data_IF_490332337154
#
_entry.id   IF_490332337154
#
_cell.length_a   1.000
_cell.length_b   1.000
_cell.length_c   1.000
_cell.angle_alpha   90.00
_cell.angle_beta   90.00
_cell.angle_gamma   90.00
#
_symmetry.space_group_name_H-M   'P 1'
#
loop_
_entity.id
_entity.type
_entity.pdbx_description
1 polymer ?
#
# COMPACT_ATOMS: atom_id res chain seq x y z
N UNK A 1 14.67 30.06 -24.69
CA UNK A 1 14.68 29.42 -23.64
C UNK A 1 13.80 28.60 -23.54
N UNK A 2 13.89 27.12 -23.47
CA UNK A 2 13.00 26.20 -23.18
C UNK A 2 12.96 25.90 -21.74
N UNK A 3 12.02 26.28 -20.94
CA UNK A 3 11.66 25.60 -19.34
C UNK A 3 10.91 24.62 -19.22
N UNK A 4 12.12 23.28 -18.82
CA UNK A 4 11.40 22.33 -18.56
C UNK A 4 10.68 22.29 -17.39
N UNK A 5 9.43 22.21 -17.72
CA UNK A 5 8.74 21.42 -16.80
C UNK A 5 8.73 20.18 -16.17
N UNK A 6 9.15 20.67 -15.27
CA UNK A 6 9.36 19.46 -13.96
C UNK A 6 7.84 19.03 -14.02
N UNK A 7 8.10 17.53 -13.95
CA UNK A 7 6.38 16.96 -13.89
C UNK A 7 7.34 15.75 -13.06
N UNK A 8 6.32 15.17 -12.37
CA UNK A 8 6.49 13.69 -11.46
C UNK A 8 5.36 12.92 -11.70
N UNK A 9 5.73 11.54 -12.27
CA UNK A 9 4.81 10.37 -12.77
C UNK A 9 4.88 9.20 -11.25
N UNK A 10 3.49 9.02 -10.96
CA UNK A 10 3.44 8.25 -9.92
C UNK A 10 2.60 7.27 -10.60
N UNK A 11 3.24 5.84 -10.96
CA UNK A 11 2.80 4.34 -11.31
C UNK A 11 2.40 3.54 -10.30
N UNK A 12 0.82 3.10 -10.03
CA UNK A 12 0.22 2.26 -9.11
C UNK A 12 -0.32 0.84 -9.69
N UNK A 13 0.28 0.15 -9.33
CA UNK A 13 -0.13 -1.64 -9.89
C UNK A 13 -0.85 -2.45 -8.60
N UNK A 14 -1.53 -3.12 -9.13
CA UNK A 14 -1.91 -4.19 -7.79
C UNK A 14 -1.49 -5.48 -7.73
N UNK A 15 -0.82 -5.60 -9.22
CA UNK A 15 -0.34 -7.50 -9.29
C UNK A 15 1.09 -6.48 -10.34
N UNK A 16 2.28 -7.14 -10.17
CA UNK A 16 3.25 -6.90 -10.99
C UNK A 16 3.01 -7.80 -12.84
N UNK A 17 2.36 -8.73 -12.92
CA UNK A 17 1.43 -9.25 -14.30
C UNK A 17 1.25 -8.30 -15.15
N UNK A 18 0.90 -6.92 -14.59
CA UNK A 18 0.67 -6.17 -15.09
C UNK A 18 1.67 -5.39 -15.60
N UNK A 19 2.94 -5.10 -15.22
CA UNK A 19 4.18 -5.31 -15.81
C UNK A 19 5.27 -5.88 -17.01
N UNK A 20 4.36 -6.91 -16.45
CA UNK A 20 5.29 -8.09 -16.78
C UNK A 20 4.80 -8.24 -18.46
N UNK A 21 3.20 -8.47 -18.69
CA UNK A 21 2.77 -8.29 -19.90
C UNK A 21 2.82 -7.00 -20.30
N UNK A 22 3.58 -5.80 -20.41
CA UNK A 22 3.46 -4.88 -20.65
C UNK A 22 4.99 -4.91 -22.22
N UNK A 23 4.54 -4.31 -23.09
CA UNK A 23 5.51 -4.44 -24.34
C UNK A 23 6.91 -4.17 -23.29
N UNK A 24 8.25 -4.81 -23.63
CA UNK A 24 9.16 -4.38 -23.18
C UNK A 24 9.42 -2.86 -23.02
N UNK A 25 9.60 -2.35 -24.34
CA UNK A 25 10.23 -0.94 -24.39
C UNK A 25 9.22 -0.14 -23.75
N UNK A 26 8.08 -0.08 -23.57
CA UNK A 26 7.42 0.65 -22.22
C UNK A 26 7.75 0.62 -20.97
N UNK A 27 7.94 -1.23 -20.58
CA UNK A 27 8.04 -1.48 -19.35
C UNK A 27 9.40 -0.96 -18.81
N UNK A 28 10.78 -1.03 -19.82
CA UNK A 28 12.00 -0.68 -19.24
C UNK A 28 12.25 0.50 -18.97
N UNK A 29 11.23 1.66 -19.93
CA UNK A 29 11.09 3.13 -19.89
C UNK A 29 10.94 3.56 -18.35
N UNK A 30 9.21 2.30 -17.97
CA UNK A 30 8.93 2.91 -16.57
C UNK A 30 10.18 2.69 -15.62
N UNK A 31 10.60 1.24 -15.84
CA UNK A 31 11.16 1.05 -14.67
C UNK A 31 12.31 2.00 -14.60
N UNK A 32 13.41 2.36 -15.73
CA UNK A 32 14.45 3.31 -15.67
C UNK A 32 13.90 4.78 -14.98
N UNK A 33 13.03 5.11 -15.65
CA UNK A 33 12.55 6.61 -15.02
C UNK A 33 11.90 6.36 -13.88
N UNK A 34 11.14 5.53 -13.08
CA UNK A 34 10.74 5.67 -11.53
C UNK A 34 11.83 5.17 -10.86
N UNK A 35 12.34 6.04 -10.25
CA UNK A 35 13.96 6.03 -9.49
C UNK A 35 13.99 5.15 -8.20
N UNK A 36 11.82 5.72 -7.42
CA UNK A 36 11.70 5.09 -6.35
C UNK A 36 10.53 4.08 -6.60
N UNK A 37 10.83 2.92 -5.83
CA UNK A 37 10.37 1.96 -6.03
C UNK A 37 9.71 1.68 -4.92
N UNK A 38 8.25 1.52 -4.39
CA UNK A 38 7.33 1.55 -2.96
C UNK A 38 6.70 0.09 -3.11
N UNK A 39 6.73 -0.94 -2.49
CA UNK A 39 6.82 -2.40 -2.82
C UNK A 39 5.95 -2.66 -1.09
N UNK A 40 4.47 -2.69 -1.34
CA UNK A 40 3.59 -3.29 -0.21
C UNK A 40 3.87 -5.11 0.35
N UNK A 41 3.47 -5.11 1.29
CA UNK A 41 2.86 -6.68 1.64
C UNK A 41 2.62 -7.70 0.57
N UNK A 42 3.24 -8.64 0.22
CA UNK A 42 2.95 -9.71 -0.76
C UNK A 42 2.79 -10.73 -0.47
N UNK A 43 2.77 -11.24 0.91
CA UNK A 43 2.50 -12.34 2.13
C UNK A 43 1.52 -13.23 1.33
N UNK A 44 0.72 -12.60 0.90
CA UNK A 44 -0.47 -13.68 0.09
C UNK A 44 -0.29 -13.76 -1.06
N UNK A 45 1.13 -13.27 -1.77
CA UNK A 45 1.63 -13.39 -3.07
C UNK A 45 2.61 -13.59 -3.46
N UNK A 46 3.68 -14.55 -2.54
CA UNK A 46 4.77 -14.38 -2.24
C UNK A 46 5.50 -15.77 -3.48
N UNK A 47 4.92 -16.47 -4.15
CA UNK A 47 4.65 -17.25 -5.03
C UNK A 47 5.27 -16.09 -6.56
N UNK A 48 5.18 -14.81 -6.29
CA UNK A 48 5.23 -13.63 -7.66
C UNK A 48 6.57 -13.18 -7.25
N UNK A 49 6.91 -13.36 -5.97
CA UNK A 49 8.36 -13.13 -5.66
C UNK A 49 9.38 -12.57 -6.79
N UNK A 50 9.64 -13.87 -7.26
CA UNK A 50 10.60 -14.07 -8.32
C UNK A 50 10.81 -13.26 -9.73
N UNK A 51 9.38 -13.31 -9.86
CA UNK A 51 8.93 -12.24 -11.41
C UNK A 51 8.79 -11.22 -10.37
N UNK A 52 8.77 -9.86 -9.46
CA UNK A 52 8.94 -9.04 -8.58
C UNK A 52 10.71 -8.51 -9.12
N UNK A 53 11.08 -9.82 -8.58
CA UNK A 53 12.58 -9.64 -8.25
C UNK A 53 13.44 -9.61 -9.35
N UNK A 54 12.99 -9.79 -10.72
CA UNK A 54 13.11 -10.21 -11.98
C UNK A 54 12.73 -8.52 -12.88
N UNK A 55 11.58 -8.13 -12.26
CA UNK A 55 10.92 -7.19 -13.05
C UNK A 55 11.19 -5.71 -12.53
N UNK A 56 11.48 -5.47 -11.16
CA UNK A 56 12.20 -4.32 -10.46
C UNK A 56 13.46 -3.95 -10.59
N UNK A 57 14.52 -5.17 -10.88
CA UNK A 57 15.70 -5.54 -10.36
C UNK A 57 16.27 -5.46 -9.16
N UNK A 58 15.10 -6.20 -8.10
CA UNK A 58 15.55 -6.60 -6.87
C UNK A 58 16.63 -7.47 -6.17
N UNK A 59 17.41 -7.35 -5.75
CA UNK A 59 18.84 -8.01 -5.23
C UNK A 59 17.95 -9.31 -4.34
N UNK A 60 18.97 -10.49 -4.10
CA UNK A 60 18.16 -11.35 -2.80
C UNK A 60 18.43 -10.44 -1.84
N UNK A 61 19.09 -10.00 -1.26
CA UNK A 61 19.23 -9.16 0.14
C UNK A 61 17.74 -8.60 0.30
N UNK A 62 17.56 -7.54 -1.05
CA UNK A 62 16.31 -6.58 -1.09
C UNK A 62 14.75 -7.56 -0.90
N UNK A 63 14.86 -8.48 -1.61
CA UNK A 63 13.82 -9.87 -1.65
C UNK A 63 13.91 -10.37 -0.87
N UNK A 64 14.65 -10.93 0.40
CA UNK A 64 14.43 -11.25 1.97
C UNK A 64 13.82 -10.01 2.32
N UNK A 65 14.03 -8.41 2.52
CA UNK A 65 13.43 -7.52 3.28
C UNK A 65 11.88 -7.61 2.42
N UNK A 66 11.71 -7.53 1.57
CA UNK A 66 10.48 -7.23 1.10
C UNK A 66 9.06 -9.11 1.75
N UNK A 67 9.98 -10.09 2.16
CA UNK A 67 9.44 -11.28 2.10
C UNK A 67 9.24 -10.91 3.84
N UNK A 68 10.32 -9.89 4.60
CA UNK A 68 9.97 -10.06 5.68
C UNK A 68 9.01 -8.94 6.30
N UNK A 69 8.56 -7.95 5.53
CA UNK A 69 7.67 -6.99 5.89
C UNK A 69 5.97 -7.57 6.03
N UNK A 70 6.10 -6.82 7.59
CA UNK A 70 4.66 -7.05 8.34
C UNK A 70 3.59 -6.16 8.20
N UNK A 71 1.96 -7.46 8.69
CA UNK A 71 1.06 -6.24 8.43
C UNK A 71 0.20 -6.70 9.56
N UNK A 72 -0.14 -5.53 10.92
CA UNK A 72 -0.91 -5.97 11.85
C UNK A 72 -2.06 -5.12 11.32
N UNK A 73 -2.79 -5.04 12.38
CA UNK A 73 -4.25 -3.78 12.56
C UNK A 73 -3.70 -2.87 12.64
N UNK A 74 -2.90 -2.33 13.49
CA UNK A 74 -2.71 -0.81 13.62
C UNK A 74 -1.12 -0.73 12.75
N UNK A 75 -0.43 -1.51 11.98
CA UNK A 75 0.75 -0.94 11.56
C UNK A 75 1.02 -1.53 10.47
N UNK A 76 1.54 -1.17 9.28
CA UNK A 76 1.69 -1.65 8.25
C UNK A 76 3.45 -1.37 7.37
N UNK A 77 4.20 -2.70 7.55
CA UNK A 77 5.56 -2.33 6.58
C UNK A 77 5.26 -2.10 5.38
N UNK A 78 6.39 -1.52 4.56
CA UNK A 78 6.95 -1.16 2.96
C UNK A 78 7.75 -0.71 3.09
N UNK A 79 8.38 -1.64 1.76
CA UNK A 79 9.80 -1.34 1.10
C UNK A 79 9.74 -0.32 0.67
N UNK A 80 11.19 0.48 0.48
CA UNK A 80 11.56 1.55 -0.08
C UNK A 80 12.80 1.20 -0.93
N UNK A 81 12.97 1.36 -2.73
CA UNK A 81 13.83 1.51 -2.88
C UNK A 81 14.25 2.73 -3.70
N UNK A 82 15.26 3.63 -3.42
CA UNK A 82 15.56 4.79 -4.09
C UNK A 82 16.94 4.42 -4.08
N UNK A 83 17.49 4.27 -5.69
CA UNK A 83 18.43 4.02 -6.32
C UNK A 83 19.43 2.79 -5.80
N UNK A 84 20.34 2.79 -5.06
CA UNK A 84 20.90 1.96 -4.71
C UNK A 84 20.56 1.41 -3.09
N UNK A 85 20.01 2.74 -2.35
CA UNK A 85 19.54 2.20 -1.01
C UNK A 85 17.92 1.76 -1.14
N UNK A 86 17.80 0.90 -0.03
CA UNK A 86 16.56 0.32 0.43
C UNK A 86 16.54 0.10 1.69
N UNK A 87 14.93 0.47 2.24
CA UNK A 87 14.69 0.40 3.55
C UNK A 87 13.30 -0.04 3.85
N UNK A 88 12.82 -0.49 4.79
CA UNK A 88 12.08 -0.89 4.97
C UNK A 88 11.32 0.41 6.38
N UNK A 89 10.05 0.98 6.38
CA UNK A 89 9.29 1.54 6.47
C UNK A 89 8.03 0.95 7.63
N UNK A 90 7.81 1.80 8.50
CA UNK A 90 6.64 1.24 9.11
C UNK A 90 5.52 2.45 9.32
N UNK A 91 4.23 1.91 8.89
CA UNK A 91 3.66 3.02 8.80
C UNK A 91 2.22 3.26 10.00
N UNK A 92 2.17 3.50 10.70
CA UNK A 92 0.83 3.52 11.92
C UNK A 92 0.00 4.57 11.68
N UNK A 93 -1.26 3.50 11.67
CA UNK A 93 -2.28 4.20 11.42
C UNK A 93 -2.93 4.13 12.85
N UNK A 94 -3.84 5.65 13.44
CA UNK A 94 -4.56 5.70 14.67
C UNK A 94 -6.00 5.48 14.23
N UNK A 95 -6.30 4.79 15.26
CA UNK A 95 -7.52 3.67 14.88
C UNK A 95 -9.00 4.35 14.11
N UNK A 96 -9.03 5.47 14.02
CA UNK A 96 -10.06 6.35 13.87
C UNK A 96 -9.82 6.18 12.07
N UNK A 97 -8.27 6.51 11.41
CA UNK A 97 -8.30 6.33 10.39
C UNK A 97 -7.92 5.19 9.52
N UNK A 98 -8.02 3.94 10.64
CA UNK A 98 -8.27 2.62 9.93
C UNK A 98 -9.23 2.40 9.75
N UNK A 99 -10.27 2.65 10.66
CA UNK A 99 -12.07 2.57 10.15
C UNK A 99 -11.90 3.70 9.17
N UNK A 100 -11.82 4.48 9.13
CA UNK A 100 -12.90 5.42 7.67
C UNK A 100 -12.05 5.17 6.67
N UNK A 101 -10.79 4.54 6.37
CA UNK A 101 -10.09 4.03 4.97
C UNK A 101 -10.28 1.69 4.69
N UNK A 102 -11.27 1.83 6.30
CA UNK A 102 -11.83 0.01 6.04
C UNK A 102 -12.78 -0.07 4.82
N UNK A 103 -12.42 -1.25 3.63
CA UNK A 103 -12.92 -1.23 2.62
C UNK A 103 -14.28 -2.64 3.12
N UNK A 104 -13.93 -3.16 4.38
CA UNK A 104 -14.65 -4.26 4.60
C UNK A 104 -16.43 -3.92 4.27
N UNK A 105 -17.33 -4.84 3.93
CA UNK A 105 -18.42 -4.37 3.58
C UNK A 105 -19.09 -4.39 4.96
N UNK A 106 -19.00 -5.34 6.18
CA UNK A 106 -19.35 -5.35 7.28
C UNK A 106 -18.94 -4.12 7.69
N UNK A 107 -17.89 -3.49 7.85
CA UNK A 107 -17.35 -2.20 8.51
C UNK A 107 -18.28 -0.81 7.43
N UNK A 108 -17.99 -1.25 6.04
CA UNK A 108 -18.94 0.04 5.33
C UNK A 108 -20.62 -0.05 5.78
N UNK A 109 -21.23 -1.20 5.72
CA UNK A 109 -22.87 -1.28 6.45
C UNK A 109 -23.04 -0.94 7.60
N UNK A 110 -22.04 -1.13 9.00
CA UNK A 110 -21.85 -0.65 10.08
C UNK A 110 -22.08 0.86 10.29
N UNK A 111 -20.79 1.41 9.52
CA UNK A 111 -20.96 2.68 9.58
C UNK A 111 -21.93 3.79 8.60
N UNK A 112 -22.61 3.00 7.75
CA UNK A 112 -23.56 3.97 6.70
C UNK A 112 -24.75 3.84 7.52
N UNK A 113 -24.61 2.88 8.68
CA UNK A 113 -26.37 3.23 9.60
C UNK A 113 -26.24 3.81 10.74
N UNK A 114 -24.65 4.18 11.10
CA UNK A 114 -24.37 4.98 12.35
C UNK A 114 -23.94 6.61 11.96
N UNK A 115 -23.67 6.63 10.62
CA UNK A 115 -23.81 7.71 10.07
C UNK A 115 -25.68 8.32 9.59
N UNK A 116 -26.02 7.59 8.91
CA UNK A 116 -27.71 8.19 9.05
C UNK A 116 -28.14 8.28 10.43
N UNK A 117 -28.12 7.71 11.36
CA UNK A 117 -28.43 8.22 12.85
C UNK A 117 -27.66 9.40 13.54
N UNK A 118 -26.79 9.78 12.94
CA UNK A 118 -25.92 10.42 13.46
C UNK A 118 -25.58 12.19 12.77
N UNK A 119 -25.86 12.40 11.66
CA UNK A 119 -25.68 12.60 10.42
C UNK A 119 -23.61 13.30 10.11
N UNK A 120 -23.26 12.80 10.83
CA UNK A 120 -21.42 13.01 10.86
C UNK A 120 -20.76 12.01 10.62
N UNK A 121 -20.15 12.04 10.06
CA UNK A 121 -19.09 10.96 9.74
C UNK A 121 -18.43 10.90 10.92
N UNK A 122 -17.45 11.95 11.24
CA UNK A 122 -16.82 11.56 12.39
C UNK A 122 -17.41 10.93 14.21
N UNK A 123 -19.00 11.67 13.84
CA UNK A 123 -19.54 10.94 15.30
C UNK A 123 -19.62 9.12 14.51
N UNK A 124 -20.31 8.87 13.46
CA UNK A 124 -20.05 7.40 12.98
C UNK A 124 -19.00 6.65 13.17
N UNK A 125 -17.89 6.79 13.09
CA UNK A 125 -16.61 6.08 13.10
C UNK A 125 -16.17 6.30 14.83
N UNK A 126 -16.60 7.15 15.78
CA UNK A 126 -16.10 7.15 16.71
C UNK A 126 -17.00 6.45 17.52
N UNK A 127 -18.40 6.29 17.45
CA UNK A 127 -19.25 5.26 17.53
C UNK A 127 -18.86 3.37 17.25
N UNK A 128 -18.63 3.53 16.49
CA UNK A 128 -18.09 2.47 15.62
C UNK A 128 -16.87 1.93 16.82
N UNK A 129 -15.92 2.63 16.76
CA UNK A 129 -14.89 2.27 17.87
C UNK A 129 -15.03 2.13 19.14
N UNK A 130 -15.96 2.78 19.71
CA UNK A 130 -16.25 2.40 21.19
C UNK A 130 -16.89 1.11 20.91
N UNK A 131 -18.25 0.71 19.93
CA UNK A 131 -18.58 -0.58 19.45
C UNK A 131 -17.76 -1.85 19.99
N UNK A 132 -16.43 -1.88 18.77
CA UNK A 132 -15.59 -2.34 18.99
C UNK A 132 -14.68 -2.70 20.15
N UNK A 133 -14.49 -1.33 20.97
CA UNK A 133 -13.80 -1.76 22.52
C UNK A 133 -14.71 -2.60 23.37
N UNK A 134 -15.73 -2.20 23.14
CA UNK A 134 -16.83 -2.75 23.94
C UNK A 134 -17.31 -4.65 24.56
N UNK A 135 -16.77 -4.70 22.67
CA UNK A 135 -16.72 -5.90 22.50
C UNK A 135 -15.58 -6.90 22.21
N UNK A 136 -14.56 -6.40 22.61
CA UNK A 136 -12.94 -6.84 22.33
C UNK A 136 -12.29 -6.49 23.39
N UNK A 137 -12.60 -5.30 23.94
CA UNK A 137 -11.71 -5.21 25.39
C UNK A 137 -12.36 -5.93 26.44
#
# INVERSE_FOLDING_TARGET
MNSKEEGSITLAAQNILFLKNMPSSIKDSIIINCATKIILDHSEHRQNLPEVKAVLSITDEEAYMIESLQRTERWREFFIKMSNDAFIFRNEVSDFAAVAFDSRQATVVRLKQLFNESGSTYTAINRYLEERRKKYG
#
